data_IF_006623245585
#
_entry.id   IF_006623245585
#
_cell.length_a   1.000
_cell.length_b   1.000
_cell.length_c   1.000
_cell.angle_alpha   90.00
_cell.angle_beta   90.00
_cell.angle_gamma   90.00
#
_symmetry.space_group_name_H-M   'P 1'
#
loop_
_entity.id
_entity.type
_entity.pdbx_description
1 polymer ?
#
# COMPACT_ATOMS: atom_id res chain seq x y z
N UNK A 1 -5.97 63.06 -11.54
CA UNK A 1 -5.38 63.04 -12.82
C UNK A 1 -5.52 61.70 -13.00
N UNK A 2 -5.25 61.15 -14.33
CA UNK A 2 -6.22 59.82 -14.76
C UNK A 2 -4.82 58.64 -14.43
N UNK A 3 -5.27 57.55 -13.79
CA UNK A 3 -4.32 56.38 -13.70
C UNK A 3 -3.46 56.40 -15.23
N UNK A 4 -2.32 56.16 -15.01
CA UNK A 4 -1.52 55.25 -15.76
C UNK A 4 -1.99 53.61 -16.53
N UNK A 5 -2.49 53.02 -17.71
CA UNK A 5 -2.87 52.37 -17.74
C UNK A 5 -1.84 51.40 -18.59
N UNK A 6 -0.94 52.04 -19.26
CA UNK A 6 0.07 51.74 -20.25
C UNK A 6 1.56 52.03 -19.68
N UNK A 7 2.66 51.92 -20.05
CA UNK A 7 4.45 51.72 -19.90
C UNK A 7 4.68 53.18 -20.71
N UNK A 8 3.60 53.58 -21.47
CA UNK A 8 4.27 54.96 -22.60
C UNK A 8 3.15 56.30 -21.91
N UNK A 9 2.01 55.86 -21.55
CA UNK A 9 1.58 57.19 -21.35
C UNK A 9 1.28 57.54 -19.58
N UNK A 10 2.42 57.35 -19.05
CA UNK A 10 2.66 57.94 -17.11
C UNK A 10 3.24 59.00 -17.26
N UNK A 11 2.68 59.65 -16.18
CA UNK A 11 3.48 61.70 -16.19
C UNK A 11 4.48 61.55 -15.39
N UNK A 12 5.14 60.26 -15.19
CA UNK A 12 7.23 59.96 -15.26
C UNK A 12 7.68 58.87 -16.53
N UNK A 13 8.09 59.13 -17.01
CA UNK A 13 8.58 58.51 -18.31
C UNK A 13 10.52 58.50 -18.35
N UNK A 14 11.02 58.03 -18.56
CA UNK A 14 12.62 57.68 -18.86
C UNK A 14 13.37 57.07 -19.28
N UNK A 15 14.05 56.95 -20.43
CA UNK A 15 14.58 56.82 -21.08
C UNK A 15 15.84 55.35 -20.13
N UNK A 16 16.33 55.58 -19.48
CA UNK A 16 17.54 55.14 -18.78
C UNK A 16 16.60 54.37 -17.70
N UNK A 17 15.92 54.51 -16.80
CA UNK A 17 15.18 53.91 -15.89
C UNK A 17 15.07 55.02 -14.57
N UNK A 18 15.00 54.62 -13.22
CA UNK A 18 14.85 55.15 -12.02
C UNK A 18 15.46 54.42 -10.76
N UNK A 19 16.81 55.18 -10.45
CA UNK A 19 17.29 54.49 -9.11
C UNK A 19 16.91 55.18 -7.68
N UNK A 20 16.34 54.73 -6.80
CA UNK A 20 16.04 55.14 -5.65
C UNK A 20 16.42 54.57 -4.68
N UNK A 21 17.42 54.79 -3.65
CA UNK A 21 18.64 55.03 -2.64
C UNK A 21 17.76 54.09 -1.08
N UNK A 22 17.21 54.72 -0.74
CA UNK A 22 16.14 54.50 0.19
C UNK A 22 15.15 53.49 -0.32
N UNK A 23 13.59 54.07 0.08
CA UNK A 23 12.87 53.32 -0.18
C UNK A 23 11.63 53.79 -1.45
N UNK A 24 10.92 53.00 -1.80
CA UNK A 24 9.53 53.27 -2.88
C UNK A 24 8.39 52.91 -1.98
N UNK A 25 7.33 53.38 -1.85
CA UNK A 25 6.19 53.58 -1.04
C UNK A 25 4.94 53.61 -2.06
N UNK A 26 4.05 52.65 -2.48
CA UNK A 26 3.31 52.56 -3.59
C UNK A 26 2.32 52.77 -2.59
N UNK A 27 1.09 53.13 -3.34
CA UNK A 27 -0.49 53.19 -2.37
C UNK A 27 -1.13 52.82 -2.97
N UNK A 28 -1.63 51.79 -4.19
CA UNK A 28 -2.13 50.93 -4.88
C UNK A 28 -1.19 50.48 -5.83
N UNK A 29 -1.56 50.00 -6.92
CA UNK A 29 -1.35 48.85 -7.54
C UNK A 29 0.48 49.10 -8.34
N UNK A 30 1.22 47.86 -7.96
CA UNK A 30 2.33 48.05 -8.80
C UNK A 30 2.48 46.75 -9.98
N UNK A 31 2.03 47.41 -11.32
CA UNK A 31 2.32 46.22 -12.42
C UNK A 31 3.71 46.68 -13.20
N UNK A 32 4.33 45.31 -13.32
CA UNK A 32 5.75 45.43 -14.06
C UNK A 32 5.12 44.67 -15.49
N UNK A 33 6.02 45.04 -16.75
CA UNK A 33 5.54 44.47 -17.83
C UNK A 33 7.07 43.65 -18.16
N UNK A 34 7.90 44.02 -17.43
CA UNK A 34 9.00 42.56 -17.98
C UNK A 34 9.34 42.12 -16.53
N UNK A 35 10.58 41.35 -16.04
CA UNK A 35 11.18 40.51 -15.51
C UNK A 35 11.22 41.19 -14.25
N UNK A 36 11.18 40.69 -12.67
CA UNK A 36 11.01 41.21 -11.56
C UNK A 36 12.59 40.36 -11.17
N UNK A 37 13.52 40.99 -10.23
CA UNK A 37 14.60 40.45 -9.91
C UNK A 37 14.84 41.21 -8.59
N UNK A 38 14.65 40.09 -7.29
CA UNK A 38 15.21 40.47 -6.06
C UNK A 38 15.95 40.44 -5.74
N UNK A 39 17.33 40.59 -5.37
CA UNK A 39 18.74 40.18 -4.99
C UNK A 39 18.44 39.66 -3.75
N UNK A 40 17.61 40.53 -2.33
CA UNK A 40 17.44 39.65 -1.53
C UNK A 40 15.93 39.21 -1.31
N UNK A 41 15.64 38.90 0.24
CA UNK A 41 14.33 38.13 0.10
C UNK A 41 13.21 38.94 -0.41
N UNK A 42 11.95 38.52 -0.41
CA UNK A 42 11.13 38.60 -0.86
C UNK A 42 9.83 38.57 0.02
N UNK A 43 9.02 39.44 0.54
CA UNK A 43 8.68 38.72 1.09
C UNK A 43 6.67 39.21 0.43
N UNK A 44 5.61 38.55 0.68
CA UNK A 44 4.48 38.31 0.41
C UNK A 44 3.30 38.26 1.18
N UNK A 45 2.61 39.18 1.99
CA UNK A 45 1.43 38.98 3.22
C UNK A 45 0.45 38.61 2.81
N UNK A 46 0.19 38.45 1.62
CA UNK A 46 -1.05 38.10 0.77
C UNK A 46 -0.91 36.85 -0.26
N UNK A 47 -1.97 36.25 -0.40
CA UNK A 47 -1.98 35.12 -1.71
C UNK A 47 -0.84 35.38 -2.76
N UNK A 48 0.05 34.37 -3.00
CA UNK A 48 0.65 34.92 -4.60
C UNK A 48 -0.02 33.65 -5.18
N UNK A 49 -0.23 33.68 -6.48
CA UNK A 49 -0.34 32.67 -7.75
C UNK A 49 0.68 33.05 -8.88
N UNK A 50 1.10 31.57 -9.50
CA UNK A 50 2.04 31.69 -10.75
C UNK A 50 1.19 30.85 -11.54
N UNK A 51 1.19 31.04 -12.68
CA UNK A 51 1.39 30.80 -14.30
C UNK A 51 0.07 31.00 -14.12
N UNK A 52 -0.55 31.35 -15.65
CA UNK A 52 -1.60 30.58 -16.18
C UNK A 52 -1.55 29.60 -17.37
N UNK A 53 -0.72 29.22 -17.57
CA UNK A 53 -0.82 27.63 -18.11
C UNK A 53 -0.45 26.89 -18.23
N UNK A 54 -0.66 25.42 -18.53
CA UNK A 54 -0.20 24.03 -17.90
C UNK A 54 1.27 24.01 -18.64
N UNK A 55 1.84 24.92 -19.04
CA UNK A 55 3.77 24.72 -19.53
C UNK A 55 4.02 25.83 -18.47
N UNK A 56 3.80 26.81 -17.62
CA UNK A 56 3.88 27.00 -16.25
C UNK A 56 5.22 26.46 -15.41
N UNK A 57 6.16 27.01 -15.13
CA UNK A 57 6.62 26.19 -14.04
C UNK A 57 7.25 27.33 -12.88
N UNK A 58 6.91 26.87 -11.45
CA UNK A 58 8.09 27.04 -10.59
C UNK A 58 9.19 26.01 -10.31
N UNK A 59 10.21 26.85 -10.17
CA UNK A 59 11.24 26.25 -9.91
C UNK A 59 11.90 26.81 -8.45
N UNK A 60 12.10 25.53 -7.82
CA UNK A 60 12.68 25.70 -5.67
C UNK A 60 13.89 25.17 -6.35
N UNK A 61 14.74 26.08 -6.63
CA UNK A 61 16.59 25.72 -6.10
C UNK A 61 16.84 25.73 -4.55
N UNK A 62 15.96 25.99 -3.57
CA UNK A 62 15.95 26.06 -2.64
C UNK A 62 14.91 25.52 -1.84
N UNK A 63 15.01 25.14 -0.22
CA UNK A 63 14.48 24.06 0.44
C UNK A 63 12.65 24.55 1.08
N UNK A 64 11.63 24.21 0.74
CA UNK A 64 10.35 24.58 1.56
C UNK A 64 10.49 24.29 3.08
N UNK A 65 10.24 25.36 3.50
CA UNK A 65 10.64 24.95 5.36
C UNK A 65 9.09 25.90 5.85
N UNK A 66 8.02 25.02 5.19
CA UNK A 66 6.59 24.91 5.77
C UNK A 66 5.75 23.77 5.81
N UNK A 67 4.58 23.62 5.87
CA UNK A 67 3.81 22.72 5.55
C UNK A 67 3.35 22.67 3.77
N UNK A 68 2.98 21.97 2.91
CA UNK A 68 1.87 22.26 2.16
C UNK A 68 1.13 21.35 2.19
N UNK A 69 -0.08 22.07 2.53
CA UNK A 69 -1.38 22.06 2.81
C UNK A 69 -2.66 22.59 1.73
N UNK A 70 -3.70 21.80 1.42
CA UNK A 70 -4.26 22.29 0.41
C UNK A 70 -5.23 23.19 0.65
N UNK A 71 -6.08 24.36 0.73
CA UNK A 71 -7.06 24.90 0.78
C UNK A 71 -8.34 24.55 0.97
N UNK A 72 -8.58 23.06 0.16
CA UNK A 72 -9.81 22.38 -0.38
C UNK A 72 -9.88 20.96 0.04
N UNK A 73 -10.31 20.10 0.20
CA UNK A 73 -10.07 18.67 0.93
C UNK A 73 -10.22 18.07 -0.42
N UNK A 74 -9.20 16.69 -0.86
CA UNK A 74 -9.26 15.96 -2.40
C UNK A 74 -9.63 16.66 -3.18
N UNK A 75 -9.19 18.34 -3.65
CA UNK A 75 -9.55 18.71 -4.87
C UNK A 75 -8.03 18.80 -5.58
N UNK A 76 -6.98 18.58 -4.98
CA UNK A 76 -5.74 18.90 -5.91
C UNK A 76 -4.92 17.48 -5.54
N UNK A 77 -4.37 17.58 -6.38
CA UNK A 77 -3.43 16.54 -6.84
C UNK A 77 -1.73 16.62 -6.54
N UNK A 78 -0.84 15.84 -6.28
CA UNK A 78 0.43 15.87 -6.72
C UNK A 78 0.61 15.09 -7.78
N UNK A 79 1.03 15.54 -9.05
CA UNK A 79 1.25 14.90 -9.97
C UNK A 79 0.23 14.37 -11.19
N UNK A 80 -0.48 13.58 -12.13
CA UNK A 80 -1.54 13.42 -12.81
C UNK A 80 -1.23 11.92 -13.48
N UNK A 81 -1.71 11.21 -14.23
CA UNK A 81 -1.53 9.91 -14.85
C UNK A 81 -0.73 9.62 -15.99
N UNK A 82 -0.13 11.26 -16.30
CA UNK A 82 0.80 11.23 -17.33
C UNK A 82 2.25 11.94 -17.37
N UNK A 83 1.67 12.22 -15.68
CA UNK A 83 2.94 13.31 -15.40
C UNK A 83 2.95 12.77 -14.17
N UNK A 84 4.13 12.08 -13.58
CA UNK A 84 4.51 11.55 -12.46
C UNK A 84 5.90 11.54 -11.43
N UNK A 85 5.97 12.27 -10.45
CA UNK A 85 7.01 12.30 -10.05
C UNK A 85 8.04 10.94 -9.54
N UNK A 86 9.45 11.27 -9.70
CA UNK A 86 10.07 9.93 -10.12
C UNK A 86 9.96 8.73 -8.48
N UNK A 87 10.55 9.97 -7.59
CA UNK A 87 9.79 9.33 -6.34
C UNK A 87 9.41 10.31 -4.88
N UNK A 88 8.86 9.30 -4.03
CA UNK A 88 8.57 10.49 -3.19
C UNK A 88 9.61 9.70 -1.52
N UNK A 89 10.47 10.42 -1.13
CA UNK A 89 10.87 10.41 0.38
C UNK A 89 10.26 10.60 1.38
N UNK A 90 9.80 10.26 2.31
CA UNK A 90 8.76 10.71 3.59
C UNK A 90 9.12 9.66 4.53
N UNK A 91 9.31 10.65 5.68
CA UNK A 91 9.27 10.03 6.99
C UNK A 91 7.84 8.91 7.31
N UNK A 92 7.10 9.63 6.85
CA UNK A 92 5.50 9.22 7.38
C UNK A 92 4.78 9.29 6.44
N UNK A 93 4.12 8.71 5.72
CA UNK A 93 2.50 8.61 5.28
C UNK A 93 1.14 7.96 5.72
N UNK A 94 0.65 9.53 5.72
CA UNK A 94 -0.96 9.06 6.45
C UNK A 94 -1.79 8.77 5.05
N UNK A 95 -2.93 7.94 5.21
CA UNK A 95 -3.43 8.07 3.89
C UNK A 95 -4.77 7.58 4.47
N UNK A 96 -5.90 8.96 4.04
CA UNK A 96 -6.92 8.65 4.50
C UNK A 96 -8.12 9.29 3.30
N UNK A 97 -8.64 8.45 2.55
CA UNK A 97 -10.44 8.62 2.52
C UNK A 97 -11.31 9.47 2.61
N UNK A 98 -12.17 10.09 2.02
CA UNK A 98 -13.32 10.48 2.64
C UNK A 98 -14.59 9.41 2.02
N UNK A 99 -15.57 9.93 2.99
CA UNK A 99 -16.40 8.58 2.42
C UNK A 99 -17.27 8.42 1.06
N UNK A 100 -17.16 9.78 0.31
CA UNK A 100 -17.40 9.64 -0.83
C UNK A 100 -16.41 9.66 -2.06
N UNK A 101 -15.63 9.37 -1.71
CA UNK A 101 -13.80 9.25 -2.63
C UNK A 101 -14.61 8.22 -4.04
N UNK A 102 -14.49 7.40 -3.67
CA UNK A 102 -15.51 6.43 -5.18
C UNK A 102 -14.15 5.67 -5.25
N UNK A 103 -12.89 5.60 -4.55
CA UNK A 103 -11.99 4.74 -4.91
C UNK A 103 -11.28 4.79 -4.02
N UNK A 104 -10.30 3.61 -4.17
CA UNK A 104 -9.43 3.14 -2.73
C UNK A 104 -8.73 4.27 -2.29
N UNK A 105 -7.83 4.12 -0.76
CA UNK A 105 -7.30 5.06 -0.04
C UNK A 105 -5.96 5.13 -1.09
N UNK A 106 -5.66 3.72 -1.07
CA UNK A 106 -4.13 4.01 -1.86
C UNK A 106 -4.60 2.98 -2.68
N UNK A 107 -3.95 2.46 -3.88
CA UNK A 107 -3.97 2.48 -5.73
C UNK A 107 -2.41 1.96 -6.26
N UNK A 108 -1.95 0.66 -6.05
CA UNK A 108 -0.37 0.88 -6.70
C UNK A 108 -1.11 -0.11 -8.02
N UNK A 109 -0.27 0.63 -9.33
CA UNK A 109 -0.38 -0.30 -10.19
C UNK A 109 1.17 -0.25 -10.66
N UNK A 110 1.94 -1.17 -11.19
CA UNK A 110 3.24 -1.64 -11.34
C UNK A 110 2.77 -2.12 -13.23
N UNK A 111 3.12 -1.01 -14.29
CA UNK A 111 3.19 -1.09 -15.53
C UNK A 111 4.69 -2.07 -15.91
N UNK A 112 5.33 -1.91 -15.05
CA UNK A 112 6.82 -2.71 -15.32
C UNK A 112 7.00 -4.49 -15.14
N UNK A 113 7.21 -5.33 -15.63
CA UNK A 113 6.66 -6.69 -15.39
C UNK A 113 8.20 -7.01 -14.53
N UNK A 114 8.96 -6.97 -14.55
CA UNK A 114 10.64 -7.49 -13.69
C UNK A 114 10.41 -6.68 -12.61
N UNK A 115 9.91 -6.16 -12.26
CA UNK A 115 9.86 -5.73 -10.92
C UNK A 115 8.89 -5.22 -9.39
N UNK A 116 9.02 -5.55 -8.95
CA UNK A 116 8.01 -5.44 -7.93
C UNK A 116 7.16 -4.37 -7.68
N UNK A 117 6.13 -4.46 -7.77
CA UNK A 117 5.11 -3.34 -7.23
C UNK A 117 4.97 -3.02 -5.57
N UNK A 118 4.80 -3.50 -4.52
CA UNK A 118 5.04 -3.53 -3.04
C UNK A 118 6.46 -3.81 -2.64
N UNK A 119 7.03 -3.22 -1.85
CA UNK A 119 8.49 -4.26 -0.95
C UNK A 119 7.59 -3.55 0.04
N UNK A 120 8.24 -4.92 1.06
CA UNK A 120 7.81 -3.99 2.81
C UNK A 120 9.42 -4.92 3.12
N UNK A 121 10.32 -4.29 3.75
CA UNK A 121 11.26 -4.24 4.28
C UNK A 121 11.44 -3.77 6.06
N UNK A 122 11.06 -4.90 6.98
CA UNK A 122 10.87 -4.67 8.30
C UNK A 122 12.47 -5.35 9.11
N UNK A 123 12.04 -4.55 10.46
CA UNK A 123 13.42 -4.15 11.64
C UNK A 123 12.53 -4.50 12.93
N UNK A 124 11.17 -4.75 12.99
CA UNK A 124 10.17 -5.01 14.27
C UNK A 124 10.56 -6.24 14.76
N UNK A 125 11.20 -6.19 16.31
CA UNK A 125 11.11 -7.50 16.45
C UNK A 125 9.63 -7.53 17.73
N UNK A 126 8.40 -6.78 17.98
CA UNK A 126 7.45 -7.09 18.74
C UNK A 126 6.01 -6.57 18.19
N UNK A 127 6.13 -5.89 16.91
CA UNK A 127 5.49 -5.08 16.03
C UNK A 127 5.25 -5.80 15.15
N UNK A 128 4.03 -5.69 14.58
CA UNK A 128 3.24 -6.84 13.50
C UNK A 128 4.10 -5.79 11.72
N UNK A 129 4.32 -6.28 11.02
CA UNK A 129 4.94 -5.39 9.80
C UNK A 129 4.01 -4.90 8.56
N UNK A 130 2.84 -6.15 8.82
CA UNK A 130 1.48 -5.92 7.79
C UNK A 130 0.49 -5.98 8.97
N UNK A 131 -0.10 -5.19 9.65
CA UNK A 131 -1.84 -5.46 10.29
C UNK A 131 -2.71 -5.03 9.35
N UNK A 132 -3.78 -5.82 9.27
CA UNK A 132 -4.93 -5.92 8.55
C UNK A 132 -6.05 -5.89 9.75
N UNK A 133 -6.80 -5.01 10.07
CA UNK A 133 -8.11 -4.79 11.06
C UNK A 133 -9.30 -4.70 10.18
N UNK A 134 -10.01 -5.50 10.04
CA UNK A 134 -10.83 -5.66 8.82
C UNK A 134 -12.52 -6.33 9.85
N UNK A 135 -12.48 -5.74 11.14
CA UNK A 135 -13.74 -6.18 12.12
C UNK A 135 -15.07 -5.70 11.41
N UNK A 136 -15.48 -4.86 10.62
CA UNK A 136 -16.79 -4.55 9.80
C UNK A 136 -16.87 -4.90 8.52
N UNK A 137 -16.12 -5.91 7.99
CA UNK A 137 -16.40 -6.14 6.59
C UNK A 137 -17.24 -7.75 7.06
N UNK A 138 -18.51 -7.68 6.54
CA UNK A 138 -19.59 -8.62 6.54
C UNK A 138 -19.71 -9.93 4.76
N UNK A 139 -18.99 -8.93 3.86
CA UNK A 139 -19.50 -9.76 3.08
C UNK A 139 -18.33 -9.51 2.00
N UNK A 140 -17.58 -8.62 1.57
CA UNK A 140 -16.21 -8.92 1.69
C UNK A 140 -15.27 -10.03 1.46
N UNK A 141 -13.92 -9.90 0.80
CA UNK A 141 -12.68 -10.68 1.36
C UNK A 141 -11.64 -9.67 1.90
N UNK A 142 -10.87 -9.78 2.90
CA UNK A 142 -9.94 -9.22 3.46
C UNK A 142 -8.79 -9.22 2.44
N UNK A 143 -8.36 -10.14 2.55
CA UNK A 143 -7.04 -10.45 1.42
C UNK A 143 -7.84 -11.45 0.44
N UNK A 144 -7.86 -10.86 -1.00
CA UNK A 144 -8.14 -11.45 -2.09
C UNK A 144 -6.80 -12.00 -3.44
N UNK A 145 -6.75 -12.94 -3.21
CA UNK A 145 -5.39 -12.66 -4.03
C UNK A 145 -5.97 -14.13 -5.29
N UNK A 146 -5.45 -13.92 -6.33
CA UNK A 146 -5.65 -14.75 -7.80
C UNK A 146 -4.17 -14.17 -8.55
N UNK A 147 -4.19 -15.59 -9.12
CA UNK A 147 -3.15 -15.77 -10.19
C UNK A 147 -2.88 -16.95 -10.72
N UNK A 148 -4.58 -16.36 -12.13
CA UNK A 148 -4.44 -17.88 -13.05
C UNK A 148 -3.51 -17.35 -14.09
N UNK A 149 -2.58 -16.26 -14.48
CA UNK A 149 -1.52 -16.48 -14.85
C UNK A 149 -0.10 -17.82 -14.42
N UNK A 150 -0.06 -18.11 -13.30
CA UNK A 150 1.01 -18.83 -12.63
C UNK A 150 1.52 -19.82 -13.10
N UNK A 151 2.21 -19.97 -13.74
CA UNK A 151 2.45 -22.27 -14.54
C UNK A 151 3.59 -22.48 -13.10
N UNK A 152 4.46 -21.62 -12.22
CA UNK A 152 5.08 -22.14 -11.29
C UNK A 152 5.20 -21.35 -10.47
N UNK A 153 5.48 -22.02 -9.17
CA UNK A 153 6.04 -20.92 -7.81
C UNK A 153 4.43 -21.00 -6.49
N UNK A 154 4.23 -20.37 -6.51
CA UNK A 154 2.92 -20.38 -5.24
C UNK A 154 2.74 -19.01 -4.98
N UNK A 155 0.86 -18.57 -5.08
CA UNK A 155 0.58 -17.32 -5.18
C UNK A 155 0.55 -16.87 -3.48
N UNK A 156 0.62 -17.99 -2.39
CA UNK A 156 0.53 -17.89 -1.09
C UNK A 156 1.97 -18.68 -0.70
N UNK A 157 3.27 -17.20 -0.39
CA UNK A 157 4.17 -18.68 -0.02
C UNK A 157 4.57 -18.36 1.26
N UNK A 158 4.96 -19.07 2.32
CA UNK A 158 5.17 -18.96 4.19
C UNK A 158 6.19 -19.90 4.16
N UNK A 159 6.88 -19.25 4.64
CA UNK A 159 8.17 -19.91 5.23
C UNK A 159 9.14 -19.24 6.29
N UNK A 160 9.73 -19.95 6.98
CA UNK A 160 10.68 -20.39 8.12
C UNK A 160 11.40 -20.70 8.56
N UNK A 161 12.79 -20.36 8.41
CA UNK A 161 13.95 -21.09 8.30
C UNK A 161 14.70 -20.44 9.96
N UNK A 162 13.85 -20.03 10.67
CA UNK A 162 14.34 -20.07 12.50
C UNK A 162 14.12 -21.15 13.29
N UNK A 163 15.31 -21.69 13.34
CA UNK A 163 16.69 -22.87 14.28
C UNK A 163 15.85 -22.84 15.16
N UNK A 164 14.59 -22.31 16.15
CA UNK A 164 13.73 -22.04 16.97
C UNK A 164 13.37 -23.56 17.61
N UNK A 165 13.44 -23.88 18.85
CA UNK A 165 13.43 -25.56 18.86
C UNK A 165 11.85 -25.56 19.61
N UNK A 166 11.44 -24.25 20.50
CA UNK A 166 10.03 -24.23 20.49
C UNK A 166 8.80 -24.14 19.74
N UNK A 167 7.62 -25.08 20.51
CA UNK A 167 6.37 -25.16 19.92
C UNK A 167 6.05 -23.71 18.94
N UNK A 168 6.10 -23.36 17.52
CA UNK A 168 5.24 -22.54 17.13
C UNK A 168 4.60 -22.78 16.45
N UNK A 169 3.14 -22.00 15.61
CA UNK A 169 2.78 -22.36 14.63
C UNK A 169 3.33 -21.13 13.71
N UNK A 170 3.50 -21.63 12.25
CA UNK A 170 3.64 -20.57 11.06
C UNK A 170 2.77 -20.20 10.09
N UNK A 171 1.59 -21.07 10.40
CA UNK A 171 0.39 -20.60 9.97
C UNK A 171 -0.47 -21.11 10.51
N UNK A 172 -1.72 -20.43 10.97
CA UNK A 172 -2.90 -20.05 12.47
C UNK A 172 -4.34 -19.69 11.61
N UNK A 173 -5.39 -20.54 11.58
CA UNK A 173 -6.60 -20.18 11.05
C UNK A 173 -7.57 -20.65 12.27
N UNK A 174 -8.49 -19.38 12.73
CA UNK A 174 -9.12 -19.71 13.57
C UNK A 174 -10.28 -19.15 13.65
N UNK A 175 -11.81 -19.91 14.00
CA UNK A 175 -12.77 -19.22 14.14
C UNK A 175 -13.24 -19.22 15.23
N UNK A 176 -13.27 -18.56 16.43
CA UNK A 176 -13.16 -18.86 17.71
C UNK A 176 -14.58 -18.22 18.33
N UNK A 177 -15.65 -17.57 17.78
CA UNK A 177 -16.80 -17.70 18.30
C UNK A 177 -17.35 -18.92 18.17
N UNK A 178 -18.20 -18.98 19.66
CA UNK A 178 -18.58 -21.03 19.93
C UNK A 178 -20.07 -21.19 19.61
N UNK A 179 -20.48 -19.98 18.94
CA UNK A 179 -22.12 -20.12 18.43
C UNK A 179 -21.51 -20.01 17.00
N UNK A 180 -20.61 -20.31 16.18
CA UNK A 180 -20.64 -20.23 14.65
C UNK A 180 -20.38 -21.81 14.51
N UNK A 181 -21.50 -22.70 15.09
CA UNK A 181 -21.56 -24.05 14.88
C UNK A 181 -21.09 -24.82 13.08
N UNK A 182 -21.59 -23.73 12.29
CA UNK A 182 -21.60 -23.87 10.58
C UNK A 182 -20.29 -23.37 9.99
N UNK A 183 -19.52 -22.70 10.67
CA UNK A 183 -18.38 -21.97 10.17
C UNK A 183 -17.68 -23.38 9.47
N UNK A 184 -16.93 -22.97 8.55
CA UNK A 184 -15.59 -23.70 8.46
C UNK A 184 -14.15 -22.44 8.79
N UNK A 185 -13.23 -23.48 8.96
CA UNK A 185 -12.23 -22.25 9.25
C UNK A 185 -11.25 -22.49 7.82
N UNK A 186 -10.78 -23.84 7.40
CA UNK A 186 -10.25 -23.81 6.11
C UNK A 186 -10.85 -24.70 4.95
N UNK A 187 -11.19 -24.34 3.92
CA UNK A 187 -11.61 -24.99 2.93
C UNK A 187 -10.03 -24.99 1.31
N UNK A 188 -10.17 -26.27 1.68
CA UNK A 188 -9.05 -26.75 0.22
C UNK A 188 -9.95 -27.65 -0.54
N UNK A 189 -9.63 -26.63 -2.18
CA UNK A 189 -10.21 -27.19 -3.03
C UNK A 189 -9.26 -27.52 -4.01
N UNK A 190 -9.41 -28.42 -5.06
CA UNK A 190 -8.36 -28.68 -5.80
C UNK A 190 -9.03 -29.45 -6.85
N UNK A 191 -9.18 -28.87 -8.10
CA UNK A 191 -10.20 -29.79 -9.50
C UNK A 191 -9.16 -30.75 -10.52
N UNK A 192 -7.82 -30.38 -10.04
CA UNK A 192 -6.74 -31.43 -10.73
C UNK A 192 -5.28 -31.43 -9.40
N UNK A 193 -5.03 -32.79 -10.03
CA UNK A 193 -3.62 -32.37 -8.68
C UNK A 193 -3.90 -33.14 -7.58
N UNK A 194 -3.26 -32.65 -6.56
CA UNK A 194 -3.34 -32.81 -5.20
C UNK A 194 -3.82 -31.64 -4.38
N UNK A 195 -5.07 -31.90 -3.64
CA UNK A 195 -5.41 -31.23 -2.66
C UNK A 195 -4.72 -30.31 -1.46
N UNK A 196 -4.20 -31.34 -0.53
CA UNK A 196 -3.03 -30.97 0.23
C UNK A 196 -1.78 -32.36 0.58
N UNK A 197 -0.83 -31.84 0.29
CA UNK A 197 0.43 -32.76 0.44
C UNK A 197 1.33 -31.84 1.77
N UNK A 198 1.39 -33.38 2.64
CA UNK A 198 2.00 -32.92 4.30
C UNK A 198 3.10 -33.64 3.78
N UNK A 199 4.36 -33.10 4.25
CA UNK A 199 5.69 -33.68 4.09
C UNK A 199 6.10 -33.46 5.04
N UNK A 200 6.75 -34.37 6.29
CA UNK A 200 7.44 -34.27 7.24
C UNK A 200 8.95 -33.98 7.17
N UNK A 201 9.79 -34.09 7.32
CA UNK A 201 11.43 -34.54 7.24
C UNK A 201 11.92 -34.47 8.82
N UNK A 202 11.19 -34.40 9.43
CA UNK A 202 11.54 -34.61 11.33
C UNK A 202 11.46 -35.97 11.20
N UNK A 203 13.01 -36.73 11.67
CA UNK A 203 14.04 -37.53 11.65
C UNK A 203 13.48 -37.71 13.36
N UNK A 204 13.43 -36.98 14.01
CA UNK A 204 12.84 -37.59 15.70
C UNK A 204 11.78 -37.68 16.20
N UNK A 205 10.83 -37.86 14.93
CA UNK A 205 9.58 -38.31 15.37
C UNK A 205 8.38 -37.50 15.65
N UNK A 206 7.46 -37.50 14.96
CA UNK A 206 6.03 -36.30 15.52
C UNK A 206 4.98 -37.20 14.33
N UNK A 207 3.88 -36.29 14.41
CA UNK A 207 2.64 -36.37 13.98
C UNK A 207 2.71 -35.43 12.31
N UNK A 208 3.22 -35.78 11.46
CA UNK A 208 2.80 -34.79 10.24
C UNK A 208 1.39 -34.35 10.11
N UNK A 209 0.19 -35.31 10.42
CA UNK A 209 -1.13 -34.72 10.69
C UNK A 209 -1.74 -35.23 11.86
N UNK A 210 -2.26 -34.82 12.61
CA UNK A 210 -3.09 -34.81 13.97
C UNK A 210 -4.17 -34.33 13.96
N UNK A 211 -5.29 -35.06 14.28
CA UNK A 211 -6.54 -34.75 14.30
C UNK A 211 -7.07 -34.95 15.66
N UNK A 212 -6.99 -33.17 16.77
CA UNK A 212 -7.63 -33.16 18.06
C UNK A 212 -9.01 -32.57 17.75
N UNK A 213 -9.89 -33.39 18.58
CA UNK A 213 -11.16 -33.06 18.20
C UNK A 213 -11.87 -33.32 19.84
N UNK A 214 -12.54 -32.21 20.20
CA UNK A 214 -13.35 -32.67 21.85
C UNK A 214 -14.85 -33.09 21.45
N UNK A 215 -15.09 -33.28 19.80
CA UNK A 215 -16.40 -33.38 19.89
C UNK A 215 -16.78 -35.06 20.82
N UNK A 216 -18.04 -34.71 21.37
CA UNK A 216 -18.64 -35.88 22.44
C UNK A 216 -19.78 -36.72 21.55
N UNK A 217 -20.03 -36.40 20.68
CA UNK A 217 -21.51 -36.64 19.85
C UNK A 217 -21.67 -36.81 18.32
N UNK A 218 -20.54 -36.20 17.88
CA UNK A 218 -20.21 -36.02 16.58
C UNK A 218 -19.14 -36.58 15.54
N UNK A 219 -19.19 -36.87 14.35
CA UNK A 219 -17.62 -37.48 14.09
C UNK A 219 -16.41 -36.14 13.62
N UNK A 220 -15.02 -36.82 14.30
CA UNK A 220 -13.92 -35.88 13.94
C UNK A 220 -13.34 -36.06 12.64
N UNK A 221 -13.29 -36.93 12.02
CA UNK A 221 -13.12 -36.95 10.71
C UNK A 221 -14.07 -37.79 9.39
N UNK A 222 -13.71 -37.98 8.40
CA UNK A 222 -14.45 -38.51 7.53
C UNK A 222 -14.10 -38.04 6.01
N UNK A 223 -13.97 -39.49 5.54
CA UNK A 223 -13.45 -39.98 3.81
C UNK A 223 -14.56 -40.18 3.31
N UNK A 224 -15.05 -39.56 2.57
CA UNK A 224 -16.61 -39.79 1.56
C UNK A 224 -15.77 -40.05 0.24
N UNK A 225 -15.37 -40.82 -0.53
CA UNK A 225 -15.33 -41.51 -2.36
C UNK A 225 -16.18 -41.85 -3.37
N UNK A 226 -16.46 -41.60 -4.15
CA UNK A 226 -17.06 -41.91 -5.39
C UNK A 226 -16.01 -42.71 -6.33
N UNK A 227 -15.00 -42.67 -5.91
CA UNK A 227 -14.39 -44.05 -6.52
C UNK A 227 -14.63 -45.54 -7.04
N UNK A 228 -14.39 -45.68 -8.20
CA UNK A 228 -15.61 -47.12 -8.68
C UNK A 228 -14.39 -47.81 -8.85
N UNK A 229 -13.17 -47.20 -8.80
CA UNK A 229 -11.94 -48.44 -8.59
C UNK A 229 -10.66 -47.60 -8.05
N UNK A 230 -9.66 -48.12 -7.77
CA UNK A 230 -8.40 -47.56 -6.96
C UNK A 230 -8.42 -47.98 -5.47
N UNK A 231 -7.26 -47.19 -4.84
CA UNK A 231 -7.56 -46.98 -3.33
C UNK A 231 -7.92 -45.64 -2.63
N UNK A 232 -8.82 -45.82 -1.74
CA UNK A 232 -10.00 -44.46 -1.21
C UNK A 232 -8.86 -44.22 0.01
N UNK A 233 -8.56 -45.28 0.72
CA UNK A 233 -7.29 -44.96 1.94
C UNK A 233 -6.09 -45.98 1.70
N UNK A 234 -5.06 -45.32 1.67
CA UNK A 234 -3.85 -46.57 1.81
C UNK A 234 -3.40 -46.40 3.35
N UNK A 235 -2.92 -47.19 4.01
CA UNK A 235 -2.03 -47.32 5.04
C UNK A 235 -0.84 -48.36 5.09
N UNK A 236 0.47 -48.16 4.52
CA UNK A 236 1.64 -48.71 4.31
C UNK A 236 3.00 -48.16 5.03
N UNK A 237 3.82 -48.56 5.47
CA UNK A 237 4.88 -48.58 5.76
C UNK A 237 6.02 -49.26 5.27
N UNK A 238 7.04 -48.14 4.29
CA UNK A 238 8.25 -48.54 4.13
C UNK A 238 9.50 -48.79 4.61
N UNK A 239 9.57 -48.64 5.67
CA UNK A 239 10.95 -48.54 6.78
C UNK A 239 10.65 -49.98 7.59
N UNK A 240 11.68 -50.09 8.08
CA UNK A 240 11.73 -50.86 9.45
C UNK A 240 11.00 -50.39 10.62
N UNK A 241 10.19 -50.97 11.02
CA UNK A 241 9.62 -50.89 12.37
C UNK A 241 10.01 -51.47 13.65
N UNK A 242 9.81 -49.98 14.71
CA UNK A 242 10.06 -50.49 15.80
C UNK A 242 9.11 -49.82 16.49
N UNK A 243 7.89 -50.63 16.98
CA UNK A 243 6.52 -50.31 17.70
C UNK A 243 5.21 -50.81 17.48
N UNK A 244 4.14 -50.75 17.59
CA UNK A 244 3.24 -50.55 17.74
C UNK A 244 2.17 -50.35 16.36
N UNK A 245 1.45 -50.62 15.73
CA UNK A 245 0.84 -50.40 14.25
C UNK A 245 -0.35 -50.08 15.28
#
# INVERSE_FOLDING_TARGET
TTNSTSNTTGSIITAGGIGVAKCVNIGEDLKVWGDVTTVGDTTISGNLTFGDASTDQVTFSADINSSLIPNANLSFNIGNTTMQWANAWVGHAGITQKTDSGKPALTVTATDVDQLAVSVTASQTTADVVDIAADSVTTGKVIDITADALTTGSALYIDSDSSATDTRSIATIIQNHASATGSTGLTVQSDAGRGVFIDTNLAAGGFALEIDSEQTTTNVAKIASIATSGTVLEVSQAGVMTGKV
#
